data_IF_618342233377
#
_entry.id   IF_618342233377
#
_cell.length_a   1.000
_cell.length_b   1.000
_cell.length_c   1.000
_cell.angle_alpha   90.00
_cell.angle_beta   90.00
_cell.angle_gamma   90.00
#
_symmetry.space_group_name_H-M   'P 1'
#
loop_
_entity.id
_entity.type
_entity.pdbx_description
1 polymer ?
#
# COMPACT_ATOMS: atom_id res chain seq x y z
N UNK A 1 35.49 13.68 -6.85
CA UNK A 1 34.41 14.20 -7.19
C UNK A 1 33.94 15.45 -5.68
N UNK A 2 33.93 16.46 -5.80
CA UNK A 2 33.73 17.29 -4.87
C UNK A 2 32.46 16.86 -4.02
N UNK A 3 32.14 16.45 -2.73
CA UNK A 3 31.08 16.04 -2.19
C UNK A 3 29.61 17.16 -2.99
N UNK A 4 28.34 16.38 -2.79
CA UNK A 4 27.65 17.36 -3.36
C UNK A 4 27.25 17.99 -2.08
N UNK A 5 26.58 19.63 -3.15
CA UNK A 5 26.31 20.86 -1.98
C UNK A 5 25.04 20.12 -1.44
N UNK A 6 24.14 20.91 -0.44
CA UNK A 6 23.49 20.47 0.47
C UNK A 6 22.09 20.49 -0.64
N UNK A 7 21.56 21.27 -1.37
CA UNK A 7 20.72 21.14 -2.32
C UNK A 7 20.80 20.21 -3.28
N UNK A 8 22.02 19.37 -3.68
CA UNK A 8 21.90 18.77 -4.20
C UNK A 8 21.57 17.13 -3.88
N UNK A 9 21.91 17.18 -2.49
CA UNK A 9 21.72 16.01 -1.04
C UNK A 9 20.18 16.14 -1.15
N UNK A 10 19.37 17.06 -0.82
CA UNK A 10 18.18 17.63 -0.58
C UNK A 10 17.10 16.87 -1.97
N UNK A 11 17.72 17.29 -3.06
CA UNK A 11 17.26 16.27 -4.26
C UNK A 11 17.61 15.35 -4.67
N UNK A 12 18.66 14.95 -4.32
CA UNK A 12 18.85 13.01 -3.88
C UNK A 12 17.47 12.58 -3.41
N UNK A 13 17.61 13.04 -1.78
CA UNK A 13 16.69 12.19 -1.07
C UNK A 13 15.00 12.40 -1.45
N UNK A 14 14.61 13.36 -1.86
CA UNK A 14 13.44 13.60 -2.70
C UNK A 14 13.19 12.68 -3.66
N UNK A 15 13.86 12.70 -4.89
CA UNK A 15 13.95 11.80 -5.91
C UNK A 15 13.85 10.30 -5.13
N UNK A 16 14.74 9.86 -4.03
CA UNK A 16 14.78 8.60 -3.95
C UNK A 16 13.00 8.56 -3.15
N UNK A 17 12.92 9.33 -2.17
CA UNK A 17 11.24 8.99 -1.63
C UNK A 17 10.20 8.85 -2.39
N UNK A 18 10.24 9.11 -4.02
CA UNK A 18 9.41 8.98 -4.72
C UNK A 18 9.31 7.65 -5.24
N UNK A 19 10.38 7.34 -5.77
CA UNK A 19 10.82 6.14 -6.35
C UNK A 19 10.72 5.06 -5.15
N UNK A 20 10.88 5.30 -3.84
CA UNK A 20 10.17 4.51 -2.59
C UNK A 20 8.90 4.37 -2.55
N UNK A 21 8.35 5.32 -2.47
CA UNK A 21 7.39 5.40 -2.32
C UNK A 21 6.04 4.69 -3.54
N UNK A 22 7.09 4.49 -4.58
CA UNK A 22 6.33 4.13 -5.82
C UNK A 22 6.34 2.41 -5.86
N UNK A 23 7.44 2.43 -5.16
CA UNK A 23 7.77 0.43 -4.90
C UNK A 23 7.26 0.02 -3.97
N UNK A 24 6.49 0.80 -2.75
CA UNK A 24 6.06 0.32 -1.39
C UNK A 24 4.52 0.43 -2.48
N UNK A 25 4.00 1.12 -3.20
CA UNK A 25 3.00 1.08 -3.14
C UNK A 25 2.67 -0.02 -4.76
N UNK A 26 3.43 -0.06 -5.14
CA UNK A 26 3.29 -1.64 -6.26
C UNK A 26 3.53 -2.87 -5.09
N UNK A 27 4.14 -2.50 -4.23
CA UNK A 27 3.74 -4.11 -3.54
C UNK A 27 2.49 -4.18 -2.66
N UNK A 28 2.49 -3.05 -2.27
CA UNK A 28 1.09 -3.14 -1.41
C UNK A 28 0.14 -3.21 -2.27
N UNK A 29 -0.36 -2.69 -3.76
CA UNK A 29 -1.34 -3.22 -4.91
C UNK A 29 -1.35 -5.20 -5.01
N UNK A 30 0.12 -5.77 -5.11
CA UNK A 30 -0.07 -7.05 -4.95
C UNK A 30 -0.69 -7.39 -3.97
N UNK A 31 -0.91 -7.28 -2.36
CA UNK A 31 -1.64 -7.46 -1.55
C UNK A 31 -3.02 -7.10 -2.01
N UNK A 32 -3.56 -5.87 -2.30
CA UNK A 32 -4.70 -5.55 -2.33
C UNK A 32 -5.66 -6.56 -3.77
N UNK A 33 -4.78 -6.69 -4.35
CA UNK A 33 -4.84 -7.26 -5.96
C UNK A 33 -5.74 -8.84 -5.49
N UNK A 34 -4.45 -9.31 -4.68
CA UNK A 34 -5.00 -10.94 -4.35
C UNK A 34 -6.18 -11.02 -3.13
N UNK A 35 -6.34 -10.14 -2.35
CA UNK A 35 -7.77 -9.68 -1.54
C UNK A 35 -8.93 -9.19 -2.37
N UNK A 36 -8.53 -9.04 -3.38
CA UNK A 36 -10.14 -8.51 -4.38
C UNK A 36 -10.28 -9.61 -5.23
N UNK A 37 -8.83 -10.82 -5.82
CA UNK A 37 -9.38 -12.24 -5.95
C UNK A 37 -10.16 -13.07 -5.28
N UNK A 38 -9.99 -13.09 -3.66
CA UNK A 38 -10.16 -13.76 -2.62
C UNK A 38 -11.48 -13.18 -2.21
N UNK A 39 -11.79 -11.77 -2.01
CA UNK A 39 -13.40 -11.06 -2.50
C UNK A 39 -14.34 -11.83 -3.37
N UNK A 40 -13.33 -12.10 -4.65
CA UNK A 40 -14.64 -12.54 -5.39
C UNK A 40 -15.39 -11.27 -6.50
N UNK A 41 -14.06 -10.13 -6.63
CA UNK A 41 -14.53 -9.43 -7.40
C UNK A 41 -14.57 -9.85 -8.85
N UNK A 42 -15.01 -9.57 -9.73
CA UNK A 42 -15.14 -10.17 -11.38
C UNK A 42 -13.89 -9.61 -11.88
N UNK A 43 -13.96 -8.58 -11.97
CA UNK A 43 -12.70 -7.97 -12.86
C UNK A 43 -11.49 -6.88 -11.85
N UNK A 44 -11.02 -8.02 -10.86
CA UNK A 44 -9.82 -7.90 -10.12
C UNK A 44 -8.49 -7.80 -10.79
N UNK A 45 -8.15 -6.91 -11.46
CA UNK A 45 -6.93 -6.83 -11.87
C UNK A 45 -5.74 -6.10 -11.13
N UNK A 46 -4.37 -6.23 -11.29
CA UNK A 46 -3.28 -5.60 -10.50
C UNK A 46 -3.23 -4.11 -11.26
N UNK A 47 -3.28 -4.02 -12.28
CA UNK A 47 -3.97 -2.63 -12.80
C UNK A 47 -4.47 -1.44 -11.81
N UNK A 48 -5.94 -2.43 -11.86
CA UNK A 48 -7.37 -1.64 -10.83
C UNK A 48 -6.71 -1.46 -9.51
N UNK A 49 -6.24 -2.62 -9.00
CA UNK A 49 -5.23 -2.38 -7.76
C UNK A 49 -3.86 -1.86 -7.58
N UNK A 50 -3.39 -1.15 -8.51
CA UNK A 50 -2.27 -0.13 -8.31
C UNK A 50 -2.91 0.87 -8.29
N UNK A 51 -4.22 1.80 -9.40
CA UNK A 51 -4.72 2.76 -9.30
C UNK A 51 -5.51 2.77 -8.12
N UNK A 52 -6.30 2.06 -7.29
CA UNK A 52 -7.00 1.88 -6.16
C UNK A 52 -5.84 2.62 -5.14
N UNK A 53 -4.93 1.82 -4.94
CA UNK A 53 -3.87 1.75 -3.48
C UNK A 53 -3.37 3.35 -3.83
N UNK A 54 -2.81 3.74 -4.75
CA UNK A 54 -1.64 4.82 -5.31
C UNK A 54 -3.01 5.94 -4.60
N UNK A 55 -4.49 5.79 -5.51
CA UNK A 55 -5.22 6.72 -5.03
C UNK A 55 -6.03 7.10 -4.14
N UNK A 56 -5.93 5.91 -3.51
CA UNK A 56 -7.16 5.80 -1.90
C UNK A 56 -5.58 6.21 -1.10
N UNK A 57 -4.24 5.82 -1.05
CA UNK A 57 -2.87 6.69 0.19
C UNK A 57 -3.51 7.76 -0.09
N UNK A 58 -3.45 8.46 -1.40
CA UNK A 58 -3.48 9.77 -1.81
C UNK A 58 -4.76 10.67 -0.97
N UNK A 59 -5.71 10.42 -1.48
CA UNK A 59 -7.03 10.48 -0.69
C UNK A 59 -7.66 10.52 0.88
N UNK A 60 -6.45 9.82 1.08
CA UNK A 60 -7.00 9.03 2.57
C UNK A 60 -5.55 10.08 3.64
N UNK A 61 -4.92 10.33 2.90
CA UNK A 61 -3.30 11.19 3.39
C UNK A 61 -4.21 12.51 3.38
N UNK A 62 -4.53 13.07 2.29
CA UNK A 62 -5.20 14.42 2.31
C UNK A 62 -6.60 14.28 3.46
N UNK A 63 -7.48 13.67 3.47
CA UNK A 63 -8.45 13.65 4.00
C UNK A 63 -8.07 13.92 5.80
N UNK A 64 -7.00 13.00 6.08
CA UNK A 64 -6.57 12.37 7.30
C UNK A 64 -5.53 13.67 7.73
N UNK A 65 -4.89 14.73 7.22
CA UNK A 65 -4.24 15.57 7.21
C UNK A 65 -5.15 17.06 7.68
N UNK A 66 -6.42 17.04 6.45
CA UNK A 66 -7.66 18.28 7.15
C UNK A 66 -8.59 18.52 8.10
N UNK A 67 -8.69 16.30 8.65
CA UNK A 67 -9.78 16.76 9.18
C UNK A 67 -9.39 16.54 10.62
N UNK A 68 -9.62 17.10 11.35
CA UNK A 68 -9.19 16.98 13.18
C UNK A 68 -9.52 15.86 13.78
N UNK A 69 -9.22 15.30 14.16
CA UNK A 69 -9.58 13.97 15.25
C UNK A 69 -10.37 12.87 14.82
N UNK A 70 -11.34 12.52 13.72
CA UNK A 70 -11.99 11.98 12.66
C UNK A 70 -11.19 11.66 11.21
N UNK A 71 -10.46 12.61 11.06
CA UNK A 71 -9.86 12.42 10.02
C UNK A 71 -9.25 10.89 9.53
N UNK A 72 -8.32 10.44 10.68
CA UNK A 72 -8.29 8.87 10.45
C UNK A 72 -9.04 7.80 9.92
N UNK A 73 -10.45 7.72 10.63
CA UNK A 73 -11.56 7.16 10.64
C UNK A 73 -11.88 7.64 8.86
N UNK A 74 -12.02 8.25 8.65
CA UNK A 74 -12.64 9.54 7.10
C UNK A 74 -11.46 9.17 6.62
N UNK A 75 -10.41 9.34 6.59
CA UNK A 75 -9.23 8.51 5.37
C UNK A 75 -9.18 6.98 4.78
N UNK A 76 -9.59 6.21 5.89
CA UNK A 76 -9.88 4.81 5.75
C UNK A 76 -10.97 4.75 5.52
N UNK A 77 -12.31 5.37 5.23
CA UNK A 77 -13.70 5.40 4.68
C UNK A 77 -13.70 6.04 2.84
N UNK A 78 -12.29 6.76 2.84
CA UNK A 78 -12.14 7.20 1.52
C UNK A 78 -11.20 6.51 0.89
N UNK A 79 -10.53 5.59 1.62
CA UNK A 79 -9.72 4.38 0.72
C UNK A 79 -10.26 3.59 0.06
N UNK A 80 -11.41 3.08 1.10
CA UNK A 80 -11.99 1.60 0.91
C UNK A 80 -13.53 2.42 -0.20
N UNK A 81 -13.47 3.79 -0.26
CA UNK A 81 -14.28 4.08 -1.42
C UNK A 81 -13.77 4.18 -2.81
N UNK A 82 -12.29 4.22 -2.32
CA UNK A 82 -11.47 4.74 -3.95
C UNK A 82 -11.41 3.16 -4.24
N UNK A 83 -10.77 2.21 -3.65
CA UNK A 83 -11.10 1.03 -3.74
C UNK A 83 -12.24 -0.13 -4.40
N UNK A 84 -13.56 0.88 -3.60
CA UNK A 84 -14.70 -0.09 -4.34
C UNK A 84 -15.42 0.59 -5.71
N UNK A 85 -14.67 2.26 -5.94
CA UNK A 85 -14.92 2.76 -7.14
C UNK A 85 -14.27 2.05 -8.46
N UNK A 86 -12.64 2.09 -8.37
CA UNK A 86 -11.69 1.77 -9.12
C UNK A 86 -11.65 -0.28 -9.05
N UNK A 87 -12.20 -0.54 -8.33
CA UNK A 87 -13.38 -2.09 -8.64
C UNK A 87 -14.68 -1.98 -9.22
N UNK A 88 -14.97 -1.40 -9.19
CA UNK A 88 -16.49 -1.37 -9.42
C UNK A 88 -17.33 -2.01 -8.67
N UNK A 89 -16.82 -2.29 -7.94
CA UNK A 89 -18.21 -3.06 -6.82
C UNK A 89 -18.80 -2.62 -4.97
N UNK A 90 -19.16 -3.28 -4.73
CA UNK A 90 -19.87 -3.39 -3.54
C UNK A 90 -19.23 -3.05 -2.02
N UNK A 91 -19.82 -2.02 -1.14
CA UNK A 91 -18.65 -2.12 -0.03
C UNK A 91 -18.49 -3.14 0.84
N UNK A 92 -18.97 -4.58 0.93
CA UNK A 92 -18.94 -5.74 1.63
C UNK A 92 -17.71 -6.61 0.66
N UNK A 93 -17.74 -6.11 -0.65
CA UNK A 93 -16.42 -6.80 -1.15
C UNK A 93 -15.09 -5.71 -0.96
N UNK A 94 -15.35 -4.57 -1.35
CA UNK A 94 -14.40 -3.82 -1.22
C UNK A 94 -13.82 -3.76 0.69
N UNK A 95 -14.43 -3.96 1.59
CA UNK A 95 -13.75 -4.45 2.67
C UNK A 95 -13.28 -5.47 3.06
N UNK A 96 -13.78 -6.41 2.17
CA UNK A 96 -12.99 -8.28 2.19
C UNK A 96 -11.67 -7.93 1.67
N UNK A 97 -12.07 -7.24 0.80
CA UNK A 97 -10.46 -7.17 -0.34
C UNK A 97 -9.59 -6.43 0.60
N UNK A 98 -10.06 -5.43 1.24
CA UNK A 98 -8.98 -4.65 2.29
C UNK A 98 -8.58 -5.93 3.66
N UNK A 99 -9.31 -6.14 3.62
CA UNK A 99 -9.21 -7.04 4.77
C UNK A 99 -8.28 -8.50 4.53
N UNK A 100 -8.73 -8.95 3.45
CA UNK A 100 -7.61 -9.74 2.96
C UNK A 100 -6.42 -9.43 2.41
N UNK A 101 -6.00 -8.15 2.12
CA UNK A 101 -5.04 -7.70 1.68
C UNK A 101 -4.17 -7.34 3.38
N UNK A 102 -4.65 -7.39 4.21
CA UNK A 102 -3.69 -7.07 5.40
C UNK A 102 -3.29 -8.48 6.06
N UNK A 103 -4.31 -9.63 5.99
CA UNK A 103 -4.11 -10.85 6.37
C UNK A 103 -2.86 -11.35 5.10
N UNK A 104 -2.82 -11.10 4.06
CA UNK A 104 -1.71 -12.09 3.19
C UNK A 104 -0.70 -11.16 3.91
N UNK A 105 -0.15 -9.99 3.78
CA UNK A 105 0.69 -9.03 3.80
C UNK A 105 1.33 -9.60 5.49
N UNK A 106 0.40 -9.68 6.62
CA UNK A 106 0.92 -10.35 8.20
C UNK A 106 1.28 -11.87 7.50
N UNK A 107 0.82 -12.54 6.68
CA UNK A 107 1.14 -14.07 6.44
C UNK A 107 2.70 -13.86 5.64
N UNK A 108 2.88 -13.29 4.73
CA UNK A 108 4.23 -12.89 4.14
C UNK A 108 4.69 -12.00 5.09
N UNK A 109 4.91 -11.16 5.86
CA UNK A 109 5.68 -10.85 6.77
C UNK A 109 6.24 -12.41 7.95
N UNK A 110 5.46 -12.59 8.06
CA UNK A 110 6.20 -13.63 9.22
C UNK A 110 6.96 -14.79 8.27
N UNK A 111 6.36 -15.29 7.15
CA UNK A 111 7.17 -16.74 6.32
C UNK A 111 8.83 -15.77 6.19
N UNK A 112 8.76 -14.41 5.80
CA UNK A 112 10.21 -13.58 5.19
C UNK A 112 10.76 -13.40 6.44
N UNK A 113 9.90 -13.24 8.23
CA UNK A 113 10.69 -13.03 8.76
C UNK A 113 11.34 -14.26 9.48
N UNK A 114 11.28 -15.25 9.34
CA UNK A 114 11.34 -16.29 10.06
C UNK A 114 12.57 -16.70 8.79
N UNK A 115 12.10 -17.11 7.51
CA UNK A 115 13.39 -17.53 6.33
C UNK A 115 14.65 -16.44 6.74
N UNK A 116 14.44 -15.17 6.85
CA UNK A 116 15.57 -14.48 7.19
C UNK A 116 16.01 -14.94 8.38
N UNK A 117 15.43 -14.93 9.19
CA UNK A 117 15.87 -15.28 10.68
C UNK A 117 16.89 -17.09 11.09
N UNK A 118 16.36 -17.86 10.12
CA UNK A 118 17.13 -19.19 9.65
C UNK A 118 18.14 -18.89 9.28
N UNK A 119 18.24 -17.98 7.80
CA UNK A 119 19.48 -17.53 7.75
C UNK A 119 20.30 -16.55 8.07
N UNK A 120 20.45 -16.29 9.43
CA UNK A 120 21.02 -15.63 10.42
C UNK A 120 21.89 -16.60 10.98
N UNK A 121 20.57 -17.09 11.32
CA UNK A 121 20.88 -18.36 12.57
C UNK A 121 22.29 -19.22 11.87
N UNK A 122 21.48 -20.06 10.73
CA UNK A 122 22.78 -20.86 9.98
C UNK A 122 24.07 -19.82 9.35
N UNK A 123 24.11 -18.54 9.49
CA UNK A 123 25.43 -17.78 9.51
C UNK A 123 26.49 -17.59 10.59
N UNK A 124 25.97 -17.86 11.76
CA UNK A 124 26.50 -17.93 13.03
C UNK A 124 27.26 -19.13 13.38
#
# INVERSE_FOLDING_TARGET
MPPAGPMAMFGALGAMAIVVFLVVIAIDSVFLWLGAKFAKIEDASFGKAFIATLGGFIVSAIVGAVIPYIGGLLGLIAFLWIVKTVFNTDWGKAIIAWLFAIVIAIILMIIIGVIVGLSLLAAL
#
